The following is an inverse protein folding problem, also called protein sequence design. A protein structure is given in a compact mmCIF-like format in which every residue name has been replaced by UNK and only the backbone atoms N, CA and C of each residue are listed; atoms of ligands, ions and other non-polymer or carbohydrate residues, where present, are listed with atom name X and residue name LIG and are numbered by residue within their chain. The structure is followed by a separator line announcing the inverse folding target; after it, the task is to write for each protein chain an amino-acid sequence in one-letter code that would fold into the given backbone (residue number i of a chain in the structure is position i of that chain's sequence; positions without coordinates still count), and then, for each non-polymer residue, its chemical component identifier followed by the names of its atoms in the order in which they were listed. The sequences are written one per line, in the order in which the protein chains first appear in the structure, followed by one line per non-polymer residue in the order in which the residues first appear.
data_IF_159420460178
#
_entry.id   IF_159420460178
#
_cell.length_a   1.000
_cell.length_b   1.000
_cell.length_c   1.000
_cell.angle_alpha   90.00
_cell.angle_beta   90.00
_cell.angle_gamma   90.00
#
_symmetry.space_group_name_H-M   'P 1'
#
loop_
_entity.id
_entity.type
_entity.pdbx_description
1 polymer ?
#
# COMPACT_ATOMS: atom_id res chain seq x y z
N UNK A 1 15.59 -27.76 -3.63
CA UNK A 1 16.02 -26.76 -3.52
C UNK A 1 14.60 -25.01 -3.39
N UNK A 2 14.37 -25.08 -2.54
CA UNK A 2 13.20 -24.00 -2.62
C UNK A 2 13.70 -22.49 -2.16
N UNK A 3 13.48 -21.82 -3.01
CA UNK A 3 14.16 -20.69 -3.06
C UNK A 3 13.16 -19.68 -2.09
N UNK A 4 13.74 -19.19 -0.85
CA UNK A 4 13.35 -18.48 -0.28
C UNK A 4 13.21 -16.89 -0.68
N UNK A 5 12.12 -16.84 -1.73
CA UNK A 5 11.64 -15.54 -2.57
C UNK A 5 10.83 -14.82 -1.44
N UNK A 6 11.80 -13.64 -0.81
CA UNK A 6 10.85 -12.75 -0.02
C UNK A 6 10.06 -12.54 -0.46
N UNK A 7 8.63 -12.50 -0.14
CA UNK A 7 7.37 -12.12 -0.91
C UNK A 7 7.44 -10.45 -0.59
N UNK A 8 6.98 -10.56 -1.66
CA UNK A 8 7.09 -8.67 -2.20
C UNK A 8 5.28 -8.25 -1.14
N UNK A 9 5.91 -7.34 -0.65
CA UNK A 9 4.93 -6.63 0.27
C UNK A 9 3.76 -6.18 -0.53
N UNK A 10 2.41 -6.65 0.13
CA UNK A 10 1.19 -6.63 -0.59
C UNK A 10 0.88 -5.37 -0.75
N UNK A 11 0.35 -4.22 -1.52
CA UNK A 11 -0.10 -2.76 -1.55
C UNK A 11 -1.11 -2.44 -0.55
N UNK A 12 -1.81 -2.94 -0.08
CA UNK A 12 -2.52 -2.68 1.54
C UNK A 12 -1.66 -2.52 2.54
N UNK A 13 -0.52 -3.17 2.50
CA UNK A 13 0.89 -3.25 3.88
C UNK A 13 1.07 -2.08 3.46
N UNK A 14 2.39 -2.18 2.36
CA UNK A 14 2.99 -0.58 2.07
C UNK A 14 1.79 0.82 2.19
N UNK A 15 0.78 0.40 1.79
CA UNK A 15 -0.22 1.56 2.55
C UNK A 15 -0.34 2.23 4.01
N UNK A 16 -0.41 1.20 4.50
CA UNK A 16 -0.23 0.82 6.29
C UNK A 16 0.70 1.09 6.92
N UNK A 17 2.01 1.37 5.78
CA UNK A 17 3.41 1.82 6.60
C UNK A 17 3.33 3.53 6.54
N UNK A 18 2.95 3.35 4.97
CA UNK A 18 2.76 5.25 4.93
C UNK A 18 1.69 5.44 5.77
N UNK A 19 0.54 4.78 6.17
CA UNK A 19 -0.08 5.66 7.02
C UNK A 19 0.64 5.92 8.28
N UNK A 20 0.91 4.83 9.03
CA UNK A 20 1.65 4.97 10.39
C UNK A 20 2.86 6.26 10.15
N UNK A 21 3.53 6.41 9.61
CA UNK A 21 4.82 6.74 9.63
C UNK A 21 4.44 8.81 9.31
N UNK A 22 3.01 8.88 8.99
CA UNK A 22 1.97 10.17 8.59
C UNK A 22 1.58 10.29 9.94
N UNK A 23 0.56 9.50 10.77
CA UNK A 23 0.34 9.44 12.07
C UNK A 23 1.44 10.21 13.07
N UNK A 24 2.47 8.93 13.15
CA UNK A 24 3.58 8.81 13.98
C UNK A 24 4.26 10.18 14.17
N UNK A 25 4.73 10.70 13.02
CA UNK A 25 6.08 11.89 12.10
C UNK A 25 4.93 13.16 11.94
N UNK A 26 3.55 13.19 12.10
CA UNK A 26 2.75 14.61 11.41
C UNK A 26 3.15 14.90 10.33
N UNK A 27 4.05 14.33 9.08
CA UNK A 27 4.42 14.53 7.96
C UNK A 27 3.42 14.41 6.61
N UNK A 28 3.49 14.76 5.88
CA UNK A 28 2.74 14.74 4.67
C UNK A 28 3.00 13.71 3.78
N UNK A 29 1.32 12.87 2.97
CA UNK A 29 1.82 11.37 2.20
C UNK A 29 2.65 11.99 1.47
N UNK A 30 3.07 12.69 0.72
CA UNK A 30 4.41 13.19 -0.15
C UNK A 30 5.79 12.68 0.54
N UNK A 31 5.97 13.35 1.88
CA UNK A 31 7.14 12.45 1.98
C UNK A 31 6.87 11.51 2.56
N UNK A 32 5.89 11.04 3.33
CA UNK A 32 6.03 9.58 3.61
C UNK A 32 6.14 8.57 2.42
N UNK A 33 5.34 8.63 1.58
CA UNK A 33 5.86 7.95 0.19
C UNK A 33 7.13 7.90 -0.17
N UNK A 34 7.87 8.88 0.12
CA UNK A 34 9.26 9.24 -0.58
C UNK A 34 10.80 8.26 0.67
N UNK A 35 10.04 8.75 1.99
CA UNK A 35 10.96 8.03 2.80
C UNK A 35 11.08 6.72 2.55
N UNK A 36 9.70 6.23 2.30
CA UNK A 36 9.75 4.70 2.16
C UNK A 36 9.78 4.30 0.41
N UNK A 37 10.01 4.92 -0.25
CA UNK A 37 10.76 4.63 -1.22
C UNK A 37 8.94 3.94 -2.12
N UNK A 38 8.17 4.38 -1.85
CA UNK A 38 6.82 3.85 -2.23
C UNK A 38 6.07 4.77 -3.23
N UNK A 39 5.86 4.46 -4.57
CA UNK A 39 4.97 5.33 -5.52
C UNK A 39 3.74 6.08 -4.57
N UNK A 40 3.72 7.17 -5.14
CA UNK A 40 2.77 7.64 -4.44
C UNK A 40 1.26 7.30 -5.62
N UNK A 41 1.30 6.83 -6.60
CA UNK A 41 0.25 5.94 -7.17
C UNK A 41 -0.78 5.18 -6.50
N UNK A 42 0.39 3.96 -6.03
CA UNK A 42 0.04 3.06 -5.44
C UNK A 42 -0.84 3.29 -3.97
N UNK A 43 0.02 4.77 -2.92
CA UNK A 43 -1.10 4.86 -2.34
C UNK A 43 -2.65 5.32 -2.39
N UNK A 44 -2.51 6.52 -3.80
CA UNK A 44 -3.67 7.11 -4.20
C UNK A 44 -5.03 6.32 -4.70
N UNK A 45 -4.14 5.29 -5.49
CA UNK A 45 -5.14 4.28 -6.10
C UNK A 45 -5.44 2.91 -5.36
N UNK A 46 -6.98 2.82 -5.27
CA UNK A 46 -7.06 1.67 -4.84
C UNK A 46 -7.64 0.63 -5.41
N UNK A 47 -7.37 -0.40 -5.50
CA UNK A 47 -7.86 -1.37 -6.95
C UNK A 47 -9.74 -1.35 -5.86
N UNK A 48 -10.31 -1.63 -7.11
CA UNK A 48 -11.85 -1.44 -6.59
C UNK A 48 -12.19 -3.01 -7.42
N UNK A 49 -12.22 -3.63 -6.19
CA UNK A 49 -13.43 -4.91 -6.92
C UNK A 49 -14.61 -4.75 -7.08
N UNK A 50 -15.49 -4.80 -8.02
CA UNK A 50 -16.40 -4.70 -8.74
C UNK A 50 -17.61 -5.88 -7.20
N UNK A 51 -18.32 -5.10 -6.89
CA UNK A 51 -19.18 -5.99 -5.92
C UNK A 51 -19.83 -7.09 -7.38
N UNK A 52 -19.43 -8.63 -6.65
CA UNK A 52 -19.92 -9.32 -7.21
C UNK A 52 -21.53 -9.33 -6.88
N UNK A 53 -22.12 -8.69 -8.29
CA UNK A 53 -23.47 -9.02 -8.72
C UNK A 53 -24.07 -10.50 -8.69
N UNK A 54 -24.66 -11.14 -7.39
CA UNK A 54 -25.35 -12.41 -7.46
C UNK A 54 -26.32 -12.10 -8.93
N UNK A 55 -26.04 -12.92 -9.90
CA UNK A 55 -26.72 -13.01 -10.94
C UNK A 55 -27.72 -13.87 -10.41
N UNK A 56 -28.84 -13.41 -9.78
CA UNK A 56 -30.10 -13.97 -9.22
C UNK A 56 -30.72 -14.51 -10.79
#
# INVERSE_FOLDING_TARGET
MLQDIKKALRPARKRKLVDTIKADWKVSIRRACSVLKIDRSLYVYKSRRGEQVELN
#
